data_IF_808471975316
#
_entry.id   IF_808471975316
#
_cell.length_a   1.000
_cell.length_b   1.000
_cell.length_c   1.000
_cell.angle_alpha   90.00
_cell.angle_beta   90.00
_cell.angle_gamma   90.00
#
_symmetry.space_group_name_H-M   'P 1'
#
loop_
_entity.id
_entity.type
_entity.pdbx_description
1 polymer ?
#
# COMPACT_ATOMS: atom_id res chain seq x y z
N UNK A 1 11.75 -19.58 -4.33
CA UNK A 1 10.59 -18.56 -5.20
C UNK A 1 9.98 -18.63 -3.81
N UNK A 2 10.13 -17.77 -3.05
CA UNK A 2 9.48 -17.18 -1.95
C UNK A 2 8.03 -16.75 -1.79
N UNK A 3 6.95 -17.56 -2.08
CA UNK A 3 6.15 -16.77 -2.36
C UNK A 3 5.69 -15.68 -0.25
N UNK A 4 5.79 -14.37 -0.64
CA UNK A 4 5.74 -13.65 0.38
C UNK A 4 3.66 -13.14 -0.06
N UNK A 5 3.12 -14.14 0.95
CA UNK A 5 1.87 -13.94 1.00
C UNK A 5 1.21 -12.58 1.64
N UNK A 6 1.51 -11.16 1.12
CA UNK A 6 0.68 -10.44 2.16
C UNK A 6 -0.98 -10.10 2.24
N UNK A 7 -1.15 -10.74 3.48
CA UNK A 7 -2.94 -10.26 3.69
C UNK A 7 -2.80 -9.00 4.54
N UNK A 8 -3.62 -8.25 3.52
CA UNK A 8 -3.43 -7.02 4.98
C UNK A 8 -5.04 -7.30 5.06
N UNK A 9 -5.49 -8.01 5.95
CA UNK A 9 -7.03 -8.01 6.48
C UNK A 9 -7.21 -6.88 7.70
N UNK A 10 -7.97 -5.77 7.52
CA UNK A 10 -8.15 -4.58 8.19
C UNK A 10 -9.82 -4.81 8.79
N UNK A 11 -9.46 -6.04 9.89
CA UNK A 11 -10.52 -5.75 10.60
C UNK A 11 -10.75 -4.80 12.06
N UNK A 12 -12.00 -4.19 11.06
CA UNK A 12 -12.32 -3.06 12.85
C UNK A 12 -12.72 -3.85 13.67
N UNK A 13 -12.00 -3.65 14.63
CA UNK A 13 -12.23 -4.32 16.15
C UNK A 13 -13.32 -3.74 16.78
N UNK A 14 -13.29 -2.61 16.97
CA UNK A 14 -14.36 -1.31 17.52
C UNK A 14 -15.48 -0.77 17.03
N UNK A 15 -15.61 -1.24 15.91
CA UNK A 15 -17.09 -0.76 15.31
C UNK A 15 -17.80 -1.97 15.17
N UNK A 16 -19.05 -2.15 15.72
CA UNK A 16 -19.74 -3.06 15.52
C UNK A 16 -21.19 -2.64 14.59
N UNK A 17 -21.03 -1.76 13.51
CA UNK A 17 -21.65 -1.29 12.90
C UNK A 17 -21.15 -0.90 11.24
N UNK A 18 -19.72 -1.57 11.51
CA UNK A 18 -18.71 -1.61 10.18
C UNK A 18 -18.97 -2.77 9.79
N UNK A 19 -19.49 -2.96 7.83
CA UNK A 19 -19.40 -4.19 7.51
C UNK A 19 -18.49 -4.86 7.19
N UNK A 20 -18.23 -6.03 6.70
CA UNK A 20 -17.13 -6.23 6.51
C UNK A 20 -16.49 -6.34 5.44
N UNK A 21 -14.96 -5.25 5.70
CA UNK A 21 -14.23 -4.72 4.52
C UNK A 21 -13.17 -5.68 4.57
N UNK A 22 -12.79 -6.27 3.28
CA UNK A 22 -11.29 -6.62 3.36
C UNK A 22 -10.69 -6.79 2.15
N UNK A 23 -9.43 -6.58 1.88
CA UNK A 23 -8.73 -6.21 0.68
C UNK A 23 -7.52 -7.42 1.18
N UNK A 24 -7.87 -8.40 0.03
CA UNK A 24 -6.92 -9.69 -0.11
C UNK A 24 -5.62 -9.44 -1.08
N UNK A 25 -4.10 -9.77 -0.83
CA UNK A 25 -3.56 -9.31 -1.81
C UNK A 25 -2.75 -10.59 -1.94
N UNK A 26 -2.64 -11.40 -2.67
CA UNK A 26 -1.47 -12.86 -3.15
C UNK A 26 -0.70 -12.42 -4.03
N UNK A 27 0.60 -12.51 -3.87
CA UNK A 27 1.63 -12.07 -4.21
C UNK A 27 2.05 -13.60 -5.38
N UNK A 28 2.67 -13.42 -6.14
CA UNK A 28 3.45 -14.48 -6.92
C UNK A 28 4.89 -13.71 -7.72
N UNK A 29 5.88 -14.36 -7.37
CA UNK A 29 7.03 -13.33 -8.61
C UNK A 29 7.80 -14.59 -9.20
N UNK A 30 8.17 -14.00 -10.60
CA UNK A 30 8.93 -14.89 -11.73
C UNK A 30 9.67 -14.37 -12.21
N UNK A 31 10.97 -14.56 -12.65
CA UNK A 31 11.96 -14.32 -13.90
C UNK A 31 11.54 -14.12 -15.04
N UNK A 32 10.49 -13.31 -15.13
CA UNK A 32 9.65 -12.98 -17.27
C UNK A 32 9.14 -11.55 -16.88
N UNK A 33 8.81 -10.90 -17.93
CA UNK A 33 8.26 -10.21 -18.40
C UNK A 33 6.52 -9.68 -18.43
N UNK A 34 6.04 -10.70 -17.20
CA UNK A 34 4.65 -10.29 -17.21
C UNK A 34 4.01 -11.79 -17.92
N UNK A 35 4.42 -12.21 -18.35
CA UNK A 35 3.86 -13.28 -19.80
C UNK A 35 3.18 -14.62 -19.07
N UNK A 36 2.71 -14.49 -18.10
CA UNK A 36 1.99 -15.67 -17.41
C UNK A 36 0.62 -15.38 -16.81
N UNK A 37 -0.45 -15.54 -17.94
CA UNK A 37 -1.77 -15.42 -17.61
C UNK A 37 -2.33 -16.16 -16.82
N UNK A 38 -1.42 -17.27 -15.86
CA UNK A 38 -2.31 -18.89 -15.72
C UNK A 38 -1.49 -18.50 -14.09
N UNK A 39 -1.07 -17.74 -14.15
CA UNK A 39 -0.04 -17.81 -12.48
C UNK A 39 -0.41 -18.22 -10.79
N UNK A 40 -2.39 -17.75 -11.24
CA UNK A 40 -2.71 -17.51 -10.57
C UNK A 40 -4.23 -19.15 -10.26
N UNK A 41 -4.01 -19.88 -11.22
CA UNK A 41 -5.19 -21.02 -11.78
C UNK A 41 -5.56 -21.77 -10.91
N UNK A 42 -5.01 -21.76 -9.37
CA UNK A 42 -6.02 -22.53 -8.29
C UNK A 42 -7.31 -21.69 -7.79
N UNK A 43 -7.92 -20.58 -8.49
CA UNK A 43 -8.89 -19.43 -8.14
C UNK A 43 -9.48 -19.81 -9.23
N UNK A 44 -10.90 -19.99 -9.25
CA UNK A 44 -12.01 -20.04 -9.82
C UNK A 44 -11.60 -18.62 -10.39
N UNK A 45 -11.49 -18.79 -11.87
CA UNK A 45 -11.35 -17.23 -12.48
C UNK A 45 -12.42 -16.68 -12.84
N UNK A 46 -12.64 -15.93 -11.84
CA UNK A 46 -14.47 -15.35 -11.46
C UNK A 46 -13.90 -14.21 -13.24
N UNK A 47 -15.02 -14.36 -13.90
CA UNK A 47 -15.13 -13.10 -15.48
C UNK A 47 -15.07 -12.06 -15.02
N UNK A 48 -15.11 -11.58 -13.98
CA UNK A 48 -14.98 -10.04 -13.28
C UNK A 48 -13.11 -9.42 -13.07
N UNK A 49 -12.34 -10.69 -13.35
CA UNK A 49 -11.10 -10.24 -12.86
C UNK A 49 -10.48 -9.57 -14.21
N UNK A 50 -9.87 -8.41 -13.86
CA UNK A 50 -9.49 -7.87 -14.43
C UNK A 50 -8.02 -7.87 -14.51
N UNK A 51 -7.16 -7.57 -15.93
CA UNK A 51 -5.55 -7.75 -15.69
C UNK A 51 -4.91 -5.88 -15.97
N UNK A 52 -4.18 -5.80 -15.01
CA UNK A 52 -3.97 -3.99 -14.87
C UNK A 52 -2.19 -4.24 -15.09
N UNK A 53 -1.64 -3.92 -15.82
CA UNK A 53 -0.18 -3.54 -16.17
C UNK A 53 0.37 -2.19 -15.15
N UNK A 54 1.35 -2.62 -14.42
CA UNK A 54 1.93 -0.96 -13.73
C UNK A 54 3.30 -1.08 -14.39
N UNK A 55 3.28 0.21 -15.44
CA UNK A 55 4.23 0.75 -15.68
C UNK A 55 5.07 1.29 -14.83
N UNK A 56 6.28 0.85 -14.08
CA UNK A 56 6.92 1.87 -13.45
C UNK A 56 7.81 3.03 -13.38
N UNK A 57 8.34 3.29 -15.23
CA UNK A 57 8.86 4.35 -15.77
C UNK A 57 7.70 5.71 -16.54
N UNK A 58 6.61 4.71 -17.05
CA UNK A 58 5.97 5.37 -18.06
C UNK A 58 4.46 5.83 -17.46
N UNK A 59 4.18 4.78 -16.50
CA UNK A 59 2.03 5.21 -16.02
C UNK A 59 2.40 6.58 -15.56
N UNK A 60 1.36 7.48 -15.45
CA UNK A 60 0.95 8.40 -14.70
C UNK A 60 1.06 8.91 -13.47
N UNK A 61 2.21 9.55 -12.91
CA UNK A 61 2.11 9.99 -11.59
C UNK A 61 1.40 11.48 -11.18
N UNK A 62 0.40 11.18 -10.01
CA UNK A 62 0.00 12.64 -9.76
C UNK A 62 1.29 13.50 -9.06
N UNK A 63 1.05 14.88 -9.44
CA UNK A 63 2.35 15.52 -9.54
C UNK A 63 2.54 16.01 -8.17
N UNK A 64 1.74 16.10 -7.26
CA UNK A 64 2.07 15.67 -5.61
C UNK A 64 2.91 15.04 -5.46
N UNK A 65 3.29 13.46 -5.77
CA UNK A 65 3.99 12.40 -5.75
C UNK A 65 5.31 12.35 -6.35
N UNK A 66 5.11 13.45 -7.66
CA UNK A 66 6.63 13.32 -8.28
C UNK A 66 7.74 13.69 -7.69
N UNK A 67 8.73 13.22 -7.51
CA UNK A 67 10.12 13.54 -7.61
C UNK A 67 11.07 13.37 -8.63
N UNK A 68 12.26 14.31 -9.00
CA UNK A 68 13.00 13.95 -9.86
C UNK A 68 13.67 12.98 -9.87
N UNK A 69 14.25 12.78 -8.41
CA UNK A 69 15.36 11.77 -7.96
C UNK A 69 14.42 10.05 -8.24
N UNK A 70 13.25 10.35 -8.06
CA UNK A 70 12.65 8.88 -8.68
C UNK A 70 12.14 8.48 -9.98
N UNK A 71 12.72 9.11 -10.47
CA UNK A 71 12.28 9.31 -12.15
C UNK A 71 13.00 8.53 -12.73
N UNK A 72 12.50 7.69 -13.38
CA UNK A 72 13.14 5.80 -13.97
C UNK A 72 13.44 6.07 -15.31
N UNK A 73 12.96 7.08 -16.11
CA UNK A 73 13.41 7.31 -17.05
C UNK A 73 14.62 8.16 -17.32
N UNK A 74 14.84 8.98 -16.06
CA UNK A 74 16.39 10.05 -15.93
C UNK A 74 17.19 9.11 -14.80
N UNK A 75 16.84 8.12 -14.16
CA UNK A 75 17.61 7.96 -12.93
C UNK A 75 18.38 6.38 -13.66
N UNK A 76 20.19 6.65 -13.21
CA UNK A 76 20.60 5.33 -13.25
C UNK A 76 21.62 4.99 -12.00
N UNK A 77 21.71 3.61 -11.85
CA UNK A 77 21.95 3.00 -10.31
C UNK A 77 23.41 3.44 -10.71
N UNK A 78 24.67 3.73 -9.47
CA UNK A 78 25.70 4.13 -9.53
C UNK A 78 26.30 2.58 -9.38
N UNK A 79 25.76 1.28 -8.41
CA UNK A 79 26.63 0.32 -7.87
C UNK A 79 26.02 -0.67 -9.14
N UNK A 80 25.16 -0.63 -9.52
CA UNK A 80 23.97 -1.52 -10.81
C UNK A 80 24.11 -1.37 -11.80
N UNK A 81 24.42 -0.04 -12.36
CA UNK A 81 24.21 0.54 -13.43
C UNK A 81 23.00 0.46 -14.34
N UNK A 82 22.20 -0.23 -13.79
CA UNK A 82 21.20 -0.21 -14.09
C UNK A 82 19.97 1.03 -14.50
N UNK A 83 19.13 0.97 -15.41
CA UNK A 83 18.78 2.78 -15.51
C UNK A 83 19.60 3.30 -16.98
N UNK A 84 18.97 4.10 -17.19
CA UNK A 84 17.74 4.56 -17.71
C UNK A 84 16.86 3.91 -17.81
N UNK A 85 15.76 3.87 -17.48
CA UNK A 85 14.36 2.80 -18.33
C UNK A 85 13.83 3.90 -19.69
N UNK A 86 14.13 3.44 -20.58
CA UNK A 86 13.60 4.08 -21.93
C UNK A 86 12.21 3.09 -22.14
N UNK A 87 11.51 4.27 -23.51
CA UNK A 87 10.32 3.24 -23.83
C UNK A 87 10.96 1.89 -24.46
N UNK A 88 10.14 0.77 -24.12
CA UNK A 88 10.20 -0.64 -24.30
C UNK A 88 11.40 -1.15 -23.39
N UNK A 89 11.49 -0.42 -22.14
CA UNK A 89 12.77 -1.12 -21.24
C UNK A 89 12.36 -2.60 -20.63
N UNK A 90 11.26 -3.09 -20.68
CA UNK A 90 10.42 -4.20 -20.54
C UNK A 90 11.55 -5.50 -21.48
N UNK A 91 11.43 -4.92 -22.34
CA UNK A 91 12.35 -5.87 -23.67
C UNK A 91 13.75 -5.70 -24.11
N UNK A 92 14.39 -4.58 -23.22
CA UNK A 92 15.64 -4.03 -23.62
C UNK A 92 16.43 -4.75 -22.17
N UNK A 93 16.19 -4.85 -21.08
CA UNK A 93 16.83 -4.70 -20.02
C UNK A 93 16.95 -6.09 -19.03
N UNK A 94 17.81 -6.20 -19.05
CA UNK A 94 17.95 -8.05 -17.26
C UNK A 94 19.24 -7.37 -16.69
N UNK A 95 18.89 -7.85 -15.13
CA UNK A 95 17.55 -9.12 -15.31
C UNK A 95 16.52 -8.50 -14.99
N UNK A 96 15.40 -9.11 -15.59
CA UNK A 96 14.17 -8.77 -15.25
C UNK A 96 13.31 -9.42 -14.09
N UNK A 97 11.96 -9.37 -13.32
CA UNK A 97 11.21 -10.08 -12.99
C UNK A 97 10.00 -9.26 -13.01
N UNK A 98 8.85 -10.36 -12.70
CA UNK A 98 7.12 -9.94 -12.52
C UNK A 98 7.10 -10.33 -10.66
N UNK A 99 6.16 -9.10 -10.38
CA UNK A 99 5.64 -9.32 -9.57
C UNK A 99 4.20 -9.69 -9.71
N UNK A 100 3.58 -10.41 -9.67
CA UNK A 100 2.11 -10.76 -9.65
C UNK A 100 1.20 -10.49 -8.55
N UNK A 101 0.16 -9.62 -8.20
CA UNK A 101 -0.77 -9.36 -7.38
C UNK A 101 -1.93 -9.43 -8.22
N UNK A 102 -2.64 -10.94 -7.11
CA UNK A 102 -3.96 -10.90 -7.48
C UNK A 102 -4.70 -9.80 -6.32
N UNK A 103 -5.51 -9.10 -6.44
CA UNK A 103 -6.11 -7.88 -5.15
C UNK A 103 -7.84 -8.41 -5.35
N UNK A 104 -7.89 -8.90 -4.27
CA UNK A 104 -9.72 -8.92 -4.23
C UNK A 104 -9.92 -7.89 -3.02
N UNK A 105 -10.79 -7.04 -3.47
CA UNK A 105 -11.42 -6.30 -2.26
C UNK A 105 -13.28 -6.52 -2.07
N UNK A 106 -13.74 -6.85 -0.93
CA UNK A 106 -14.73 -7.07 -0.42
C UNK A 106 -15.46 -5.89 0.65
N UNK A 107 -16.41 -5.31 0.06
CA UNK A 107 -17.12 -4.62 0.66
C UNK A 107 -18.46 -4.65 0.87
N UNK A 108 -19.46 -5.36 1.76
CA UNK A 108 -20.88 -5.56 1.93
C UNK A 108 -21.68 -4.76 2.07
N UNK A 109 -21.71 -3.38 1.92
CA UNK A 109 -22.30 -2.55 1.92
C UNK A 109 -23.81 -2.05 1.05
N UNK A 110 -25.02 -2.21 0.96
CA UNK A 110 -25.97 -2.04 0.03
C UNK A 110 -25.57 -0.43 -0.69
N UNK A 111 -25.86 -0.40 -1.78
CA UNK A 111 -25.61 1.13 -2.70
C UNK A 111 -24.32 1.62 -3.02
N UNK A 112 -22.98 1.33 -2.04
CA UNK A 112 -22.20 1.51 -2.26
C UNK A 112 -20.85 0.31 -2.20
N UNK A 113 -21.27 -0.65 -2.47
CA UNK A 113 -20.34 -2.39 -2.73
C UNK A 113 -19.44 -1.50 -4.09
N UNK A 114 -19.61 -1.29 -5.49
CA UNK A 114 -19.30 -0.83 -6.51
C UNK A 114 -18.36 0.09 -6.65
N UNK A 115 -18.61 0.97 -6.00
CA UNK A 115 -17.78 2.52 -5.10
C UNK A 115 -16.97 2.48 -4.73
N UNK A 116 -17.16 2.05 -3.72
CA UNK A 116 -15.85 1.88 -2.79
C UNK A 116 -14.86 0.12 -2.89
N UNK A 117 -15.23 -0.32 -3.42
CA UNK A 117 -14.44 -1.57 -4.05
C UNK A 117 -13.10 -1.06 -5.45
N UNK A 118 -14.26 -0.20 -6.40
CA UNK A 118 -13.39 0.18 -7.46
C UNK A 118 -12.40 1.64 -6.93
N UNK A 119 -12.88 2.13 -5.86
CA UNK A 119 -11.46 3.09 -5.25
C UNK A 119 -10.73 2.47 -4.78
N UNK A 120 -10.87 1.73 -3.92
CA UNK A 120 -9.85 0.59 -3.22
C UNK A 120 -8.96 0.52 -4.11
N UNK A 121 -9.32 -0.40 -5.79
CA UNK A 121 -8.30 -0.86 -6.48
C UNK A 121 -7.37 0.07 -6.77
N UNK A 122 -8.13 1.42 -7.36
CA UNK A 122 -7.74 2.82 -7.90
C UNK A 122 -6.26 2.85 -6.90
N UNK A 123 -6.65 2.96 -5.71
CA UNK A 123 -5.70 3.81 -3.98
C UNK A 123 -4.54 2.11 -4.71
N UNK A 124 -5.03 0.80 -4.35
CA UNK A 124 -4.21 -0.08 -4.26
C UNK A 124 -3.00 -0.15 -5.63
N UNK A 125 -3.67 0.11 -6.70
CA UNK A 125 -2.35 0.51 -8.22
C UNK A 125 -1.82 1.54 -7.61
N UNK A 126 -1.93 2.87 -7.06
CA UNK A 126 -1.40 4.06 -7.22
C UNK A 126 -0.18 3.36 -5.96
N UNK A 127 -0.66 2.96 -4.82
CA UNK A 127 0.55 2.80 -3.68
C UNK A 127 1.73 1.47 -4.54
N UNK A 128 1.33 1.02 -4.96
CA UNK A 128 1.84 -0.41 -5.85
C UNK A 128 3.26 0.35 -7.06
N UNK A 129 2.15 1.48 -7.95
CA UNK A 129 2.82 2.37 -8.60
C UNK A 129 4.05 2.89 -8.03
N UNK A 130 3.84 3.70 -7.28
CA UNK A 130 4.68 4.18 -6.55
C UNK A 130 6.02 3.72 -5.30
N UNK A 131 5.12 2.65 -4.75
CA UNK A 131 6.49 1.50 -4.14
C UNK A 131 6.92 1.08 -5.04
N UNK A 132 6.96 0.52 -6.21
CA UNK A 132 7.91 -0.14 -6.87
C UNK A 132 8.68 0.65 -7.64
N UNK A 133 8.53 1.53 -7.97
CA UNK A 133 9.27 3.05 -8.42
C UNK A 133 10.63 3.29 -7.80
N UNK A 134 9.92 3.58 -6.34
CA UNK A 134 10.69 4.02 -5.00
C UNK A 134 11.62 3.13 -4.83
N UNK A 135 11.23 1.21 -4.76
CA UNK A 135 12.66 0.59 -4.34
C UNK A 135 13.31 0.26 -5.86
N UNK A 136 13.01 0.65 -6.90
CA UNK A 136 14.32 0.79 -8.11
C UNK A 136 15.17 2.22 -7.91
N UNK A 137 14.42 3.16 -7.92
CA UNK A 137 14.96 4.63 -7.70
C UNK A 137 16.55 4.48 -6.56
N UNK A 138 15.59 4.08 -5.54
CA UNK A 138 16.91 3.64 -4.36
C UNK A 138 17.41 2.00 -3.86
N UNK A 139 17.39 1.92 -4.93
CA UNK A 139 18.41 0.63 -5.58
C UNK A 139 19.83 0.56 -4.89
N UNK A 140 20.38 1.85 -5.31
CA UNK A 140 22.06 2.10 -4.55
C UNK A 140 21.72 1.91 -3.02
N UNK A 141 20.88 2.40 -2.41
CA UNK A 141 20.96 2.57 -0.85
C UNK A 141 20.75 0.78 -0.23
N UNK A 142 19.88 0.20 -0.93
CA UNK A 142 19.26 -1.38 -0.36
C UNK A 142 20.36 -2.44 -1.16
N UNK A 143 20.77 -2.59 -2.04
CA UNK A 143 21.36 -3.44 -2.82
C UNK A 143 22.64 -4.37 -1.70
N UNK A 144 23.19 -3.48 -1.38
CA UNK A 144 24.31 -3.80 -0.34
C UNK A 144 23.62 -4.11 1.26
N UNK A 145 22.75 -3.93 1.08
CA UNK A 145 22.38 -4.25 2.95
C UNK A 145 22.70 -6.16 3.40
N UNK A 146 23.29 -6.13 4.13
CA UNK A 146 23.20 -7.27 5.17
C UNK A 146 21.51 -7.82 5.31
N UNK A 147 21.30 -8.98 5.73
CA UNK A 147 20.08 -9.34 6.57
C UNK A 147 19.63 -8.73 7.85
N UNK A 148 20.79 -8.64 8.40
CA UNK A 148 21.27 -8.23 9.73
C UNK A 148 20.75 -6.68 10.10
N UNK A 149 21.45 -5.74 8.99
CA UNK A 149 21.13 -4.18 8.64
C UNK A 149 19.59 -4.45 8.47
N UNK A 150 18.81 -5.43 7.08
CA UNK A 150 17.29 -4.90 6.78
C UNK A 150 16.69 -5.14 8.32
N UNK A 151 17.08 -5.86 9.22
CA UNK A 151 16.31 -6.57 10.45
C UNK A 151 16.39 -5.37 11.33
N UNK A 152 17.62 -4.73 11.67
CA UNK A 152 17.86 -3.37 12.26
C UNK A 152 16.82 -2.29 12.03
N UNK A 153 17.04 -1.98 10.37
CA UNK A 153 16.32 -0.88 9.32
C UNK A 153 14.73 -1.22 10.43
N UNK A 154 13.76 -2.62 10.04
CA UNK A 154 12.95 -2.89 10.15
C UNK A 154 12.17 -2.26 11.89
N UNK A 155 13.15 -2.75 12.73
CA UNK A 155 13.26 -2.90 13.94
C UNK A 155 13.28 -1.39 14.64
N UNK A 156 14.25 -0.06 14.01
CA UNK A 156 14.17 0.84 14.46
C UNK A 156 12.84 1.92 13.58
N UNK A 157 12.64 1.51 12.37
CA UNK A 157 10.98 1.89 11.44
C UNK A 157 9.60 1.61 12.46
N UNK A 158 9.87 0.39 12.95
CA UNK A 158 8.70 -0.44 13.50
C UNK A 158 8.32 0.58 14.90
N UNK A 159 9.74 0.88 15.58
CA UNK A 159 9.71 1.76 16.75
C UNK A 159 9.22 3.31 16.62
N UNK A 160 10.29 3.73 15.68
CA UNK A 160 9.86 5.16 15.08
C UNK A 160 8.52 4.94 15.00
N UNK A 161 7.45 4.49 14.55
CA UNK A 161 5.93 4.47 13.81
C UNK A 161 4.71 4.48 14.96
N UNK A 162 5.64 3.63 15.88
CA UNK A 162 4.51 2.92 17.19
C UNK A 162 4.87 4.66 18.07
N UNK A 163 6.05 4.95 18.11
CA UNK A 163 6.32 6.36 18.74
C UNK A 163 5.28 7.35 18.21
N UNK A 164 4.90 7.52 16.63
CA UNK A 164 4.35 8.62 16.27
C UNK A 164 2.86 8.28 16.44
N UNK A 165 2.24 7.05 16.08
CA UNK A 165 1.03 6.73 16.51
C UNK A 165 0.31 6.64 17.71
N UNK A 166 0.90 6.34 18.42
CA UNK A 166 0.98 5.87 19.89
C UNK A 166 0.33 4.46 20.27
N UNK A 167 0.31 3.63 21.38
CA UNK A 167 -0.42 2.40 21.33
C UNK A 167 -1.37 2.60 20.55
N UNK A 168 -1.44 2.24 19.64
CA UNK A 168 -2.77 1.25 19.02
C UNK A 168 -1.97 -0.17 17.93
N UNK A 169 -2.43 -0.55 18.49
CA UNK A 169 -1.84 -2.12 17.48
C UNK A 169 -2.79 -2.27 16.70
N UNK A 170 -2.52 -2.61 15.62
CA UNK A 170 -3.19 -2.49 14.44
C UNK A 170 -2.88 -3.99 14.30
N UNK A 171 -4.54 -4.39 14.37
CA UNK A 171 -4.95 -5.95 13.87
C UNK A 171 -4.38 -5.91 12.93
N UNK A 172 -2.85 -7.02 12.20
CA UNK A 172 -2.18 -7.11 10.94
C UNK A 172 -2.21 -8.31 11.09
N UNK A 173 -2.96 -9.65 11.11
CA UNK A 173 -3.04 -10.92 11.19
C UNK A 173 -2.36 -11.72 9.79
N UNK A 174 -1.03 -11.86 10.01
CA UNK A 174 -0.45 -12.26 8.73
C UNK A 174 -0.53 -13.61 9.22
N UNK A 175 -1.27 -14.61 8.27
CA UNK A 175 -1.68 -16.15 8.64
C UNK A 175 -1.13 -16.36 7.33
N UNK A 176 -0.62 -17.99 7.81
CA UNK A 176 -0.26 -18.69 6.47
C UNK A 176 -1.02 -20.11 7.12
N UNK A 177 -2.34 -20.28 6.50
CA UNK A 177 -3.29 -20.90 6.51
C UNK A 177 -2.28 -22.47 6.03
N UNK A 178 -2.12 -23.83 6.74
CA UNK A 178 -2.24 -25.02 6.24
C UNK A 178 -3.83 -25.48 5.71
N UNK A 179 -4.02 -26.38 4.56
CA UNK A 179 -5.06 -26.98 4.01
C UNK A 179 -5.93 -27.71 5.21
N UNK A 180 -7.27 -27.29 5.30
CA UNK A 180 -8.45 -28.61 5.24
C UNK A 180 -8.89 -29.11 7.02
N UNK A 181 -9.81 -28.73 7.63
CA UNK A 181 -10.58 -29.54 7.60
C UNK A 181 -12.16 -29.07 8.12
N UNK A 182 -13.19 -29.81 7.48
CA UNK A 182 -14.69 -29.22 7.90
C UNK A 182 -15.61 -29.29 9.28
N UNK A 183 -16.43 -28.41 9.47
CA UNK A 183 -17.00 -28.07 10.89
C UNK A 183 -18.21 -27.22 10.67
N UNK A 184 -19.42 -27.83 11.51
CA UNK A 184 -21.06 -27.38 11.05
C UNK A 184 -20.97 -26.14 11.31
N UNK A 185 -21.58 -25.00 10.47
CA UNK A 185 -22.71 -23.42 10.22
C UNK A 185 -23.36 -23.58 11.48
N UNK A 186 -22.98 -22.82 12.63
CA UNK A 186 -24.28 -22.06 13.43
C UNK A 186 -24.69 -20.46 12.90
N UNK A 187 -26.02 -20.47 12.44
CA UNK A 187 -26.32 -18.97 12.28
C UNK A 187 -27.57 -18.64 13.40
N UNK A 188 -27.58 -17.82 13.75
CA UNK A 188 -28.60 -17.64 14.50
C UNK A 188 -29.69 -16.55 13.82
N UNK A 189 -30.79 -17.21 13.40
CA UNK A 189 -32.15 -16.44 12.62
C UNK A 189 -32.27 -14.88 13.24
N UNK A 190 -32.74 -14.10 12.76
CA UNK A 190 -33.34 -12.83 12.78
C UNK A 190 -34.95 -12.92 12.83
N UNK A 191 -35.50 -12.47 13.38
CA UNK A 191 -36.56 -12.60 13.41
C UNK A 191 -37.23 -10.76 12.06
N UNK A 192 -38.08 -10.97 11.28
CA UNK A 192 -38.87 -10.21 10.32
C UNK A 192 -39.68 -9.27 11.13
N UNK A 193 -39.52 -8.38 11.63
CA UNK A 193 -40.25 -7.06 11.60
C UNK A 193 -40.53 -6.01 10.70
N UNK A 194 -41.31 -6.13 9.81
CA UNK A 194 -41.76 -4.77 8.69
C UNK A 194 -42.26 -3.85 9.52
N UNK A 195 -42.06 -2.41 10.44
CA UNK A 195 -42.21 -1.33 10.37
C UNK A 195 -41.00 -0.42 9.85
N UNK A 196 -41.22 0.54 9.40
CA UNK A 196 -40.30 1.50 8.64
C UNK A 196 -40.44 2.82 10.18
N UNK A 197 -39.58 3.37 10.68
CA UNK A 197 -39.71 4.33 11.58
C UNK A 197 -40.33 5.50 11.49
N UNK A 198 -40.93 5.99 11.67
CA UNK A 198 -41.45 7.75 11.43
C UNK A 198 -40.58 8.64 11.38
N UNK A 199 -40.95 9.31 10.15
CA UNK A 199 -40.06 10.99 10.09
C UNK A 199 -40.07 11.61 11.27
N UNK A 200 -38.95 12.02 11.71
CA UNK A 200 -38.45 13.15 12.93
C UNK A 200 -38.60 14.15 11.93
N UNK A 201 -39.29 15.77 12.13
CA UNK A 201 -38.90 16.57 11.29
C UNK A 201 -37.58 16.91 11.00
N UNK A 202 -37.27 17.61 10.27
CA UNK A 202 -35.34 18.63 9.92
C UNK A 202 -35.99 19.95 10.48
N UNK A 203 -35.21 19.78 11.16
CA UNK A 203 -35.19 21.64 11.76
C UNK A 203 -34.36 22.55 10.55
N UNK A 204 -34.80 22.90 10.28
CA UNK A 204 -34.50 24.68 9.42
C UNK A 204 -33.24 25.33 10.48
N UNK A 205 -32.59 25.60 10.55
CA UNK A 205 -31.60 26.53 10.52
C UNK A 205 -29.90 26.06 11.07
N UNK A 206 -29.74 26.24 9.67
CA UNK A 206 -28.22 25.99 9.88
C UNK A 206 -27.59 27.37 9.88
N UNK A 207 -26.55 27.82 10.90
CA UNK A 207 -25.36 28.42 11.32
C UNK A 207 -24.07 27.90 10.16
N UNK A 208 -23.72 28.45 9.19
CA UNK A 208 -22.44 28.15 8.19
C UNK A 208 -21.51 27.55 9.60
N UNK A 209 -21.08 26.88 10.13
CA UNK A 209 -19.66 26.79 10.71
C UNK A 209 -18.98 26.21 9.80
N UNK A 210 -17.71 26.91 9.59
CA UNK A 210 -17.20 26.72 8.58
C UNK A 210 -15.85 25.76 9.82
N UNK A 211 -15.75 24.64 9.83
CA UNK A 211 -15.10 23.59 10.54
C UNK A 211 -14.72 22.22 9.74
N UNK A 212 -13.81 22.24 8.61
CA UNK A 212 -12.44 21.21 8.95
C UNK A 212 -11.34 21.65 9.86
N UNK A 213 -11.00 20.82 10.63
CA UNK A 213 -10.10 20.70 11.81
C UNK A 213 -8.57 21.45 10.69
N UNK A 214 -7.99 22.51 10.79
CA UNK A 214 -6.57 22.73 10.26
C UNK A 214 -5.93 21.79 10.52
N UNK A 215 -5.76 20.84 10.67
CA UNK A 215 -4.71 19.79 11.49
C UNK A 215 -4.15 19.05 10.70
N UNK A 216 -4.14 18.63 8.97
CA UNK A 216 -3.18 18.32 7.89
C UNK A 216 -2.74 19.35 6.84
N UNK A 217 -2.74 20.69 7.77
CA UNK A 217 -1.32 21.59 6.51
C UNK A 217 0.07 21.48 7.01
N UNK A 218 0.69 20.94 6.03
CA UNK A 218 1.87 20.73 6.38
C UNK A 218 2.76 22.42 6.80
N UNK A 219 3.70 23.22 7.35
CA UNK A 219 3.89 24.12 7.47
C UNK A 219 4.50 24.68 6.08
N UNK A 220 4.56 26.05 5.88
CA UNK A 220 4.92 26.37 4.73
C UNK A 220 6.60 26.89 5.14
N UNK A 221 7.17 26.27 4.14
CA UNK A 221 8.72 25.98 3.60
C UNK A 221 9.73 27.64 4.08
N UNK A 222 8.79 28.31 3.70
CA UNK A 222 9.41 30.11 3.84
C UNK A 222 9.60 30.00 5.33
N UNK A 223 8.84 30.00 6.73
CA UNK A 223 9.35 30.48 8.29
C UNK A 223 10.50 29.30 8.69
N UNK A 224 11.44 28.56 7.66
CA UNK A 224 12.07 27.72 8.12
C UNK A 224 13.83 28.53 8.41
N UNK A 225 14.27 29.64 8.48
CA UNK A 225 15.53 30.16 8.83
C UNK A 225 15.52 31.07 10.26
N UNK A 226 14.44 30.10 11.39
CA UNK A 226 14.83 30.84 12.49
C UNK A 226 14.23 29.67 13.47
N UNK A 227 14.49 28.75 13.38
CA UNK A 227 14.01 27.41 14.71
C UNK A 227 15.05 26.55 14.09
N UNK A 228 15.64 26.17 15.69
CA UNK A 228 17.04 24.70 15.74
C UNK A 228 16.75 23.70 15.63
N UNK A 229 15.57 23.11 15.07
CA UNK A 229 15.28 21.63 14.57
C UNK A 229 15.56 21.34 13.58
N UNK A 230 16.81 20.69 13.07
CA UNK A 230 16.62 19.89 11.87
C UNK A 230 16.15 18.48 12.05
N UNK A 231 15.14 17.93 11.15
CA UNK A 231 15.02 16.78 11.14
C UNK A 231 15.77 16.09 10.34
N UNK A 232 16.69 14.88 10.53
CA UNK A 232 17.49 14.33 9.44
C UNK A 232 17.12 13.92 8.10
N UNK A 233 17.74 13.65 7.09
CA UNK A 233 17.50 13.26 5.76
C UNK A 233 17.18 11.78 5.97
N UNK A 234 16.04 11.23 5.05
CA UNK A 234 16.02 9.75 5.33
C UNK A 234 17.22 8.59 5.15
N UNK A 235 18.22 9.31 5.02
CA UNK A 235 19.69 7.95 4.81
C UNK A 235 21.08 9.20 4.99
N UNK A 236 20.88 9.71 5.55
CA UNK A 236 21.86 10.31 6.53
C UNK A 236 22.48 9.59 7.74
N UNK A 237 23.87 8.62 7.60
CA UNK A 237 24.43 8.28 8.68
C UNK A 237 25.38 9.16 8.59
N UNK A 238 26.31 9.33 9.96
CA UNK A 238 27.71 10.12 10.28
C UNK A 238 28.79 9.70 9.95
N UNK A 239 29.43 9.53 8.89
CA UNK A 239 30.84 9.18 8.53
C UNK A 239 32.02 9.21 9.83
N UNK A 240 32.08 8.00 10.37
CA UNK A 240 33.07 7.87 11.15
C UNK A 240 34.63 7.90 10.09
N UNK A 241 35.26 9.18 10.84
CA UNK A 241 36.76 9.37 10.02
C UNK A 241 37.77 8.82 10.96
N UNK A 242 38.20 7.73 9.93
CA UNK A 242 39.23 6.93 10.33
C UNK A 242 40.31 8.16 10.77
N UNK A 243 41.20 8.20 11.69
CA UNK A 243 42.49 8.88 11.97
C UNK A 243 43.27 8.09 12.76
N UNK A 244 44.29 8.08 11.70
CA UNK A 244 45.91 7.60 12.46
C UNK A 244 46.31 7.70 13.83
#
# INVERSE_FOLDING_TARGET
>A
MNLIQHVVGIYGEGCSFLPKFSIHIETKYEDNKGSNDNIFDTVEKDETTEMCFIDIAYDEIPERHYKESEDLRYFTSEKTSRGMLKEDWRDTHEPIMCSYKLVTVKFEVWGLQTRVEQFVHKIVREVLLLGHRQAFAWVDEWIDMSMEEVREYERVTQEATNKKIGSFPPAITISQTPLASCGPSSAPTTPLSTEPPDFLPVPKDRPRKKSAPETLTLPDPARRRSSSYRLPSLFSWPSSSQNE
#
